data_IF_988253555662
#
_entry.id   IF_988253555662
#
_cell.length_a   1.000
_cell.length_b   1.000
_cell.length_c   1.000
_cell.angle_alpha   90.00
_cell.angle_beta   90.00
_cell.angle_gamma   90.00
#
_symmetry.space_group_name_H-M   'P 1'
#
loop_
_entity.id
_entity.type
_entity.pdbx_description
1 polymer ?
#
# COMPACT_ATOMS: atom_id res chain seq x y z
N UNK A 1 -34.81 -3.90 -2.86
CA UNK A 1 -33.71 -3.71 -3.79
C UNK A 1 -33.15 -2.25 -2.89
N UNK A 2 -31.68 -2.90 -2.36
CA UNK A 2 -30.91 -1.89 -1.17
C UNK A 2 -29.66 -1.48 -1.86
N UNK A 3 -29.61 -0.20 -2.61
CA UNK A 3 -28.72 0.21 -3.31
C UNK A 3 -27.25 0.68 -2.11
N UNK A 4 -26.35 -0.33 -2.32
CA UNK A 4 -25.09 0.57 -1.33
C UNK A 4 -24.50 1.80 -1.38
N UNK A 5 -24.24 2.55 -0.65
CA UNK A 5 -23.84 3.91 -0.91
C UNK A 5 -22.34 4.00 -1.63
N UNK A 6 -22.05 4.26 -3.54
CA UNK A 6 -20.62 4.12 -3.89
C UNK A 6 -20.50 4.99 -3.04
N UNK A 7 -18.81 4.95 -2.23
CA UNK A 7 -18.00 5.69 -1.59
C UNK A 7 -17.86 6.07 -2.96
N UNK A 8 -17.46 7.75 -2.95
CA UNK A 8 -16.68 8.24 -4.17
C UNK A 8 -15.14 7.06 -4.01
N UNK A 9 -15.00 6.68 -5.83
CA UNK A 9 -13.94 6.41 -6.01
C UNK A 9 -12.54 7.07 -5.75
N UNK A 10 -11.93 7.06 -4.32
CA UNK A 10 -10.32 7.48 -4.25
C UNK A 10 -9.83 6.53 -5.25
N UNK A 11 -8.81 6.91 -6.33
CA UNK A 11 -7.98 5.64 -6.97
C UNK A 11 -7.45 5.57 -5.69
N UNK A 12 -7.10 4.54 -6.48
CA UNK A 12 -6.51 2.90 -5.60
C UNK A 12 -5.26 3.19 -4.92
N UNK A 13 -4.35 4.07 -5.68
CA UNK A 13 -2.87 4.68 -5.59
C UNK A 13 -3.05 6.44 -5.22
N UNK A 14 -2.43 7.10 -4.70
CA UNK A 14 -2.15 8.55 -4.86
C UNK A 14 -0.95 8.61 -5.46
N UNK A 15 -0.46 9.67 -6.21
CA UNK A 15 0.29 10.21 -6.47
C UNK A 15 0.60 11.76 -6.03
N UNK A 16 1.78 11.31 -5.72
CA UNK A 16 2.11 12.61 -4.35
C UNK A 16 2.82 13.96 -5.43
N UNK A 17 3.15 13.55 -6.43
CA UNK A 17 4.26 14.32 -7.50
C UNK A 17 4.34 13.89 -8.83
N UNK A 18 4.50 14.65 -9.83
CA UNK A 18 3.68 14.33 -11.31
C UNK A 18 2.09 13.58 -11.26
N UNK A 19 2.21 13.76 -12.60
CA UNK A 19 1.19 12.56 -13.24
C UNK A 19 1.47 11.60 -13.61
N UNK A 20 0.79 10.54 -13.27
CA UNK A 20 1.38 9.00 -13.61
C UNK A 20 0.66 8.43 -15.07
N UNK A 21 1.36 8.22 -16.12
CA UNK A 21 0.93 7.67 -17.06
C UNK A 21 0.25 6.68 -16.69
N UNK A 22 -0.88 5.80 -17.42
CA UNK A 22 -1.64 4.67 -17.46
C UNK A 22 -0.59 3.61 -17.70
N UNK A 23 0.25 3.51 -18.45
CA UNK A 23 1.75 2.33 -18.76
C UNK A 23 2.33 1.93 -17.14
N UNK A 24 2.90 3.41 -16.72
CA UNK A 24 3.03 3.12 -15.33
C UNK A 24 2.02 2.48 -13.96
N UNK A 25 1.00 3.05 -14.40
CA UNK A 25 -0.40 2.17 -13.25
C UNK A 25 -0.16 0.86 -13.62
N UNK A 26 -0.32 0.58 -14.64
CA UNK A 26 -0.32 -0.99 -15.01
C UNK A 26 1.01 -1.81 -14.63
N UNK A 27 2.38 -1.11 -14.79
CA UNK A 27 3.33 -1.68 -14.52
C UNK A 27 3.82 -1.90 -12.93
N UNK A 28 2.71 -0.87 -12.05
CA UNK A 28 2.64 -0.66 -10.45
C UNK A 28 2.07 -1.94 -10.02
N UNK A 29 0.62 -1.80 -10.75
CA UNK A 29 -0.39 -3.08 -10.75
C UNK A 29 0.01 -4.41 -11.02
N UNK A 30 1.23 -5.00 -11.70
CA UNK A 30 1.11 -5.71 -11.52
C UNK A 30 2.43 -6.19 -10.87
N UNK A 31 3.07 -5.65 -10.64
CA UNK A 31 4.46 -5.42 -9.06
C UNK A 31 3.90 -5.54 -8.20
N UNK A 32 2.84 -4.66 -7.44
CA UNK A 32 2.18 -5.38 -6.48
C UNK A 32 1.27 -6.62 -6.23
N UNK A 33 0.99 -7.09 -7.38
CA UNK A 33 -0.17 -8.13 -7.42
C UNK A 33 0.79 -9.77 -7.29
N UNK A 34 2.23 -9.44 -7.70
CA UNK A 34 3.12 -10.30 -8.68
C UNK A 34 4.13 -10.65 -6.71
N UNK A 35 3.75 -9.14 -6.08
CA UNK A 35 4.47 -9.38 -4.69
C UNK A 35 3.50 -10.00 -3.61
N UNK A 36 2.23 -9.22 -3.82
CA UNK A 36 1.22 -10.25 -2.91
C UNK A 36 1.05 -12.07 -2.94
N UNK A 37 1.18 -12.77 -4.44
CA UNK A 37 1.25 -13.83 -4.96
C UNK A 37 2.38 -14.44 -4.00
N UNK A 38 3.76 -13.59 -3.95
CA UNK A 38 4.59 -14.42 -3.04
C UNK A 38 4.92 -14.17 -1.47
N UNK A 39 4.49 -13.06 -1.17
CA UNK A 39 3.79 -12.85 0.14
C UNK A 39 2.88 -14.06 1.11
N UNK A 40 2.01 -14.70 0.24
CA UNK A 40 0.53 -15.39 0.37
C UNK A 40 1.75 -16.86 0.37
N UNK A 41 2.76 -17.40 -0.40
CA UNK A 41 3.40 -18.33 -0.84
C UNK A 41 4.13 -18.87 1.00
N UNK A 42 5.12 -17.90 1.03
CA UNK A 42 6.10 -17.81 2.34
C UNK A 42 4.94 -17.43 3.55
N UNK A 43 4.18 -17.96 3.85
CA UNK A 43 3.38 -17.69 5.14
C UNK A 43 3.69 -18.18 5.90
N UNK A 44 5.25 -17.78 6.94
CA UNK A 44 5.41 -18.00 8.44
C UNK A 44 6.79 -17.16 8.57
N UNK A 45 6.80 -16.44 9.67
CA UNK A 45 6.48 -15.29 10.64
C UNK A 45 7.03 -13.96 9.69
N UNK A 46 6.38 -12.93 10.44
CA UNK A 46 7.06 -11.67 10.90
C UNK A 46 7.90 -10.92 9.84
N UNK A 47 7.91 -10.74 8.28
CA UNK A 47 8.87 -9.74 7.78
C UNK A 47 9.62 -8.86 8.51
N UNK A 48 10.56 -8.20 8.91
CA UNK A 48 11.36 -7.60 10.13
C UNK A 48 10.70 -6.02 9.64
N UNK A 49 9.85 -5.60 10.31
CA UNK A 49 8.76 -4.53 10.00
C UNK A 49 9.65 -3.31 9.02
N UNK A 50 8.55 -2.63 8.37
CA UNK A 50 9.02 -1.48 7.20
C UNK A 50 10.27 -0.63 7.56
N UNK A 51 11.44 -0.85 8.36
CA UNK A 51 11.79 0.27 9.43
C UNK A 51 12.87 -0.84 9.91
N UNK A 52 13.58 -2.38 9.60
CA UNK A 52 14.63 -3.37 9.99
C UNK A 52 15.45 -2.90 10.50
N UNK A 53 16.26 -2.13 9.05
CA UNK A 53 17.14 -1.72 8.91
C UNK A 53 17.42 -0.51 9.83
N UNK A 54 16.37 0.42 10.35
CA UNK A 54 16.86 1.27 11.33
C UNK A 54 17.17 1.01 12.85
N UNK A 55 18.04 1.63 13.48
CA UNK A 55 18.67 1.04 14.89
C UNK A 55 17.19 1.72 15.58
N UNK A 56 16.04 2.31 15.35
CA UNK A 56 15.63 2.52 16.27
C UNK A 56 13.72 2.26 15.39
N UNK A 57 13.18 1.78 15.94
CA UNK A 57 11.99 1.76 15.62
C UNK A 57 11.14 2.71 15.02
N UNK A 58 10.95 3.19 14.07
CA UNK A 58 9.84 4.19 12.88
C UNK A 58 8.74 4.67 13.84
N UNK A 59 8.66 5.57 14.22
CA UNK A 59 7.45 6.51 15.19
C UNK A 59 7.24 7.17 14.46
N UNK A 60 6.28 7.32 13.66
CA UNK A 60 5.28 8.25 12.68
C UNK A 60 4.95 9.06 13.56
N UNK A 61 5.11 10.78 12.93
CA UNK A 61 4.54 11.32 13.89
C UNK A 61 3.39 11.92 14.12
N UNK A 62 3.10 12.46 15.29
CA UNK A 62 1.55 12.32 16.15
C UNK A 62 0.86 12.78 15.40
N UNK A 63 1.00 13.78 14.16
CA UNK A 63 -0.79 13.97 13.40
C UNK A 63 -0.88 12.84 12.47
N UNK A 64 -0.13 11.72 12.61
CA UNK A 64 -0.81 10.51 11.43
C UNK A 64 -1.12 9.30 12.35
N UNK A 65 -0.70 9.43 13.99
CA UNK A 65 -1.70 8.48 14.56
C UNK A 65 -3.26 8.76 15.09
N UNK A 66 -4.04 8.48 14.17
CA UNK A 66 -5.65 8.18 14.82
C UNK A 66 -5.44 7.74 15.94
N UNK A 67 -6.16 8.39 17.04
CA UNK A 67 -6.18 7.86 18.34
C UNK A 67 -7.31 6.75 18.08
#
# INVERSE_FOLDING_TARGET
MSVSPTTPLSPPIRVEKGEATEEELAALAVLLLSRGALADADAEPAAPGPTSWRPHAFHPPHSWQRS
#
